data_IF_008354033922
#
_entry.id   IF_008354033922
#
_cell.length_a   1.000
_cell.length_b   1.000
_cell.length_c   1.000
_cell.angle_alpha   90.00
_cell.angle_beta   90.00
_cell.angle_gamma   90.00
#
_symmetry.space_group_name_H-M   'P 1'
#
loop_
_entity.id
_entity.type
_entity.pdbx_description
1 polymer ?
#
# COMPACT_ATOMS: atom_id res chain seq x y z
N UNK A 1 -53.70 44.63 11.81
CA UNK A 1 -52.71 44.06 10.91
C UNK A 1 -52.09 43.09 11.25
N UNK A 2 -51.85 41.50 10.83
CA UNK A 2 -50.91 41.21 11.55
C UNK A 2 -50.31 40.21 10.61
N UNK A 3 -48.88 40.79 10.85
CA UNK A 3 -47.86 39.74 10.12
C UNK A 3 -47.80 38.33 10.82
N UNK A 4 -47.74 37.44 9.65
CA UNK A 4 -47.29 35.78 10.11
C UNK A 4 -45.84 35.56 9.74
N UNK A 5 -44.72 35.50 10.95
CA UNK A 5 -43.91 34.92 10.46
C UNK A 5 -43.31 33.69 10.16
N UNK A 6 -43.39 33.06 9.03
CA UNK A 6 -43.09 31.90 8.55
C UNK A 6 -41.35 31.51 8.93
N UNK A 7 -41.03 30.67 10.16
CA UNK A 7 -40.14 30.07 9.88
C UNK A 7 -39.98 28.84 9.58
N UNK A 8 -38.86 29.06 8.63
CA UNK A 8 -38.75 27.90 7.33
C UNK A 8 -37.50 27.04 8.24
N UNK A 9 -37.81 25.87 9.01
CA UNK A 9 -36.77 24.74 9.63
C UNK A 9 -36.22 23.86 8.63
N UNK A 10 -34.87 24.22 7.88
CA UNK A 10 -34.03 23.11 7.33
C UNK A 10 -33.48 22.02 8.16
N UNK A 11 -34.43 21.13 8.15
CA UNK A 11 -33.99 19.96 8.18
C UNK A 11 -32.94 19.47 7.48
N UNK A 12 -31.20 19.73 7.93
CA UNK A 12 -30.31 19.09 7.43
C UNK A 12 -30.24 17.39 8.09
N UNK A 13 -30.80 16.35 7.30
CA UNK A 13 -30.55 15.07 7.59
C UNK A 13 -28.85 14.79 7.35
N UNK A 14 -28.24 14.24 8.19
CA UNK A 14 -26.60 13.76 7.91
C UNK A 14 -26.77 12.53 7.78
N UNK A 15 -26.44 11.39 6.48
CA UNK A 15 -26.48 10.89 6.47
C UNK A 15 -25.59 10.36 6.99
N UNK A 16 -25.12 9.49 7.87
CA UNK A 16 -24.30 8.24 8.52
C UNK A 16 -24.64 7.16 8.06
N UNK A 17 -23.65 7.44 6.89
CA UNK A 17 -23.01 5.95 6.08
C UNK A 17 -22.54 5.04 7.25
N UNK A 18 -22.89 4.51 7.69
CA UNK A 18 -22.35 3.42 8.53
C UNK A 18 -21.51 2.36 7.55
N UNK A 19 -20.12 2.59 7.70
CA UNK A 19 -19.12 2.44 7.17
C UNK A 19 -19.21 0.61 7.47
N UNK A 20 -19.20 -0.65 6.57
CA UNK A 20 -18.95 -1.54 7.18
C UNK A 20 -17.72 -1.95 7.06
N UNK A 21 -17.05 -2.53 7.80
CA UNK A 21 -15.58 -2.79 7.98
C UNK A 21 -15.40 -3.86 6.54
N UNK A 22 -15.04 -3.37 5.35
CA UNK A 22 -14.16 -4.51 4.41
C UNK A 22 -13.32 -5.52 5.02
N UNK A 23 -13.93 -6.67 5.29
CA UNK A 23 -13.38 -7.73 5.93
C UNK A 23 -12.04 -8.10 4.45
N UNK A 24 -11.15 -8.20 5.41
CA UNK A 24 -9.69 -8.56 4.70
C UNK A 24 -9.80 -9.70 3.83
N UNK A 25 -9.26 -9.25 2.91
CA UNK A 25 -9.54 -9.95 1.46
C UNK A 25 -7.51 -10.67 1.09
N UNK A 26 -7.59 -11.57 0.53
CA UNK A 26 -6.48 -11.75 -0.20
C UNK A 26 -6.34 -10.67 -1.34
N UNK A 27 -5.24 -10.09 -0.73
CA UNK A 27 -4.78 -9.35 -2.09
C UNK A 27 -3.20 -9.32 -3.13
N UNK A 28 -2.44 -10.25 -2.10
CA UNK A 28 -1.53 -11.18 -2.96
C UNK A 28 -1.33 -12.60 -2.75
N UNK A 29 -0.95 -13.48 -3.55
CA UNK A 29 -1.08 -14.93 -3.73
C UNK A 29 0.08 -16.03 -4.36
N UNK A 30 0.87 -16.73 -3.66
CA UNK A 30 1.63 -17.33 -4.12
C UNK A 30 1.97 -18.82 -3.18
N UNK A 31 1.15 -19.65 -4.36
CA UNK A 31 0.97 -21.25 -4.56
C UNK A 31 2.22 -21.88 -4.00
N UNK A 32 2.88 -21.99 -4.70
CA UNK A 32 4.20 -23.11 -5.22
C UNK A 32 4.05 -24.20 -5.74
N UNK A 33 2.50 -24.28 -5.75
CA UNK A 33 1.66 -25.48 -6.40
C UNK A 33 2.51 -26.22 -7.36
N UNK A 34 3.28 -25.51 -8.51
CA UNK A 34 4.05 -25.94 -9.57
C UNK A 34 5.83 -25.93 -9.55
N UNK A 35 6.08 -25.53 -8.15
CA UNK A 35 7.20 -25.27 -8.25
C UNK A 35 7.97 -26.30 -7.59
N UNK A 36 9.67 -26.33 -8.45
CA UNK A 36 10.12 -27.55 -7.84
C UNK A 36 11.19 -27.15 -6.97
N UNK A 37 10.98 -25.79 -6.05
CA UNK A 37 11.30 -25.48 -5.13
C UNK A 37 12.71 -24.67 -5.04
N UNK A 38 13.57 -25.12 -6.36
CA UNK A 38 15.30 -24.40 -6.60
C UNK A 38 14.55 -23.29 -7.68
N UNK A 39 13.84 -23.04 -8.60
CA UNK A 39 13.49 -21.79 -9.36
C UNK A 39 14.56 -20.61 -9.26
N UNK A 40 15.07 -19.77 -9.68
CA UNK A 40 15.71 -18.46 -9.65
C UNK A 40 14.31 -17.43 -8.97
N UNK A 41 13.22 -17.68 -9.52
CA UNK A 41 12.17 -16.74 -8.82
C UNK A 41 10.69 -17.38 -9.10
N UNK A 42 10.09 -17.12 -8.19
CA UNK A 42 8.73 -17.71 -8.03
C UNK A 42 7.52 -16.38 -9.08
N UNK A 43 7.09 -16.87 -10.06
CA UNK A 43 5.79 -15.76 -10.10
C UNK A 43 4.52 -15.36 -8.98
N UNK A 44 4.15 -14.27 -9.02
CA UNK A 44 2.80 -14.76 -8.26
C UNK A 44 1.78 -14.63 -8.92
N UNK A 45 0.48 -15.85 -8.44
CA UNK A 45 -0.52 -16.39 -9.14
C UNK A 45 -1.50 -15.46 -9.02
N UNK A 46 -1.60 -15.00 -7.91
CA UNK A 46 -3.11 -13.70 -8.22
C UNK A 46 -2.29 -12.39 -7.42
N UNK A 47 -3.02 -11.47 -7.61
CA UNK A 47 -2.69 -10.11 -6.76
C UNK A 47 -3.97 -9.21 -7.36
N UNK A 48 -5.18 -8.37 -6.75
CA UNK A 48 -5.59 -7.16 -6.46
C UNK A 48 -5.06 -6.92 -7.77
N UNK A 49 -6.26 -6.09 -8.99
CA UNK A 49 -6.74 -5.23 -10.07
C UNK A 49 -5.10 -3.81 -9.86
N UNK A 50 -5.50 -3.53 -9.02
CA UNK A 50 -4.95 -1.75 -8.82
C UNK A 50 -3.32 -2.23 -7.79
N UNK A 51 -3.00 -3.48 -7.67
CA UNK A 51 -2.01 -4.35 -6.94
C UNK A 51 -0.39 -4.66 -7.75
N UNK A 52 0.48 -4.09 -7.99
CA UNK A 52 1.55 -4.75 -8.93
C UNK A 52 2.27 -5.63 -7.45
N UNK A 53 2.34 -7.14 -7.55
CA UNK A 53 3.13 -7.78 -6.91
C UNK A 53 4.60 -8.15 -7.56
N UNK A 54 5.81 -8.30 -6.91
CA UNK A 54 6.83 -9.00 -7.77
C UNK A 54 6.92 -10.15 -7.42
N UNK A 55 7.89 -10.74 -8.19
CA UNK A 55 8.00 -12.08 -8.34
C UNK A 55 8.91 -12.45 -6.73
N UNK A 56 8.65 -13.71 -6.32
CA UNK A 56 9.16 -14.16 -5.06
C UNK A 56 10.86 -14.25 -5.24
N UNK A 57 11.73 -14.18 -4.46
CA UNK A 57 12.84 -14.18 -5.04
C UNK A 57 14.04 -14.07 -3.38
N UNK A 58 15.14 -14.86 -3.19
CA UNK A 58 16.10 -14.78 -2.52
C UNK A 58 17.26 -14.27 -2.32
N UNK A 59 17.39 -13.46 -1.15
CA UNK A 59 18.85 -13.01 -1.05
C UNK A 59 20.25 -13.47 -1.78
N UNK A 60 20.90 -12.75 -1.49
CA UNK A 60 22.41 -13.41 -2.25
C UNK A 60 23.14 -14.65 -1.22
N UNK A 61 22.50 -14.65 0.21
CA UNK A 61 23.71 -15.20 0.97
C UNK A 61 22.91 -16.53 1.16
N UNK A 62 22.00 -17.20 0.21
CA UNK A 62 21.37 -18.53 0.38
C UNK A 62 21.38 -19.01 -1.02
N UNK A 63 21.13 -20.02 -1.15
CA UNK A 63 21.27 -20.85 -2.83
C UNK A 63 19.82 -21.61 -2.51
N UNK A 64 19.34 -21.77 -4.10
CA UNK A 64 18.01 -22.42 -4.38
C UNK A 64 18.15 -24.03 -3.90
N UNK A 65 17.29 -24.44 -3.19
CA UNK A 65 16.96 -25.81 -3.12
C UNK A 65 15.90 -26.70 -3.32
N UNK A 66 15.80 -27.59 -3.68
CA UNK A 66 14.63 -28.99 -4.54
C UNK A 66 13.45 -29.00 -3.26
N UNK A 67 12.21 -29.28 -3.59
CA UNK A 67 11.40 -28.88 -2.41
C UNK A 67 10.31 -28.60 -3.43
N UNK A 68 9.50 -29.95 -4.30
CA UNK A 68 8.27 -29.26 -4.74
C UNK A 68 7.30 -29.29 -4.06
N UNK A 69 6.77 -28.23 -4.94
CA UNK A 69 5.56 -27.66 -3.92
C UNK A 69 5.79 -26.33 -3.07
N UNK A 70 7.13 -25.72 -3.07
CA UNK A 70 7.37 -25.00 -1.78
C UNK A 70 8.53 -23.87 -2.77
N UNK A 71 8.99 -22.94 -2.33
CA UNK A 71 10.18 -22.02 -2.79
C UNK A 71 11.31 -22.27 -1.50
N UNK A 72 12.10 -22.67 -1.80
CA UNK A 72 13.21 -23.47 -0.86
C UNK A 72 14.46 -23.15 -0.79
N UNK A 73 14.98 -22.81 0.06
CA UNK A 73 16.55 -22.46 0.39
C UNK A 73 17.65 -23.01 1.38
N UNK A 74 18.55 -23.27 1.11
CA UNK A 74 20.02 -23.83 1.93
C UNK A 74 20.88 -22.73 1.79
N UNK A 75 21.53 -22.62 2.88
CA UNK A 75 23.07 -22.36 3.22
C UNK A 75 22.93 -21.28 4.18
N UNK A 76 21.69 -21.34 4.95
CA UNK A 76 21.48 -20.46 5.99
C UNK A 76 22.60 -20.15 6.52
N UNK A 77 22.87 -18.78 7.52
CA UNK A 77 23.31 -18.25 8.68
C UNK A 77 23.39 -19.84 9.42
N UNK A 78 24.55 -20.43 10.14
CA UNK A 78 24.45 -21.02 11.04
C UNK A 78 24.30 -20.29 12.26
N UNK A 79 24.83 -19.43 12.85
CA UNK A 79 24.58 -18.60 13.95
C UNK A 79 24.23 -17.21 13.98
N UNK A 80 24.26 -15.81 14.22
CA UNK A 80 22.71 -14.93 13.84
C UNK A 80 22.51 -14.60 12.88
N UNK A 81 21.70 -13.70 12.53
CA UNK A 81 21.04 -12.95 11.13
C UNK A 81 21.97 -12.53 10.43
N UNK A 82 22.13 -13.09 9.11
CA UNK A 82 22.62 -12.18 7.94
C UNK A 82 21.86 -11.50 7.27
N UNK A 83 22.13 -10.33 6.91
CA UNK A 83 20.88 -9.38 6.42
C UNK A 83 21.07 -10.01 4.14
N UNK A 84 22.02 -10.73 4.09
CA UNK A 84 22.08 -11.45 3.17
C UNK A 84 21.16 -12.83 3.08
N UNK A 85 20.83 -13.41 3.90
CA UNK A 85 19.94 -14.73 4.07
C UNK A 85 18.43 -14.64 4.23
N UNK A 86 17.71 -14.24 2.98
CA UNK A 86 16.17 -14.11 2.89
C UNK A 86 15.46 -14.59 1.98
N UNK A 87 14.06 -14.77 2.02
CA UNK A 87 13.00 -14.42 0.60
C UNK A 87 12.64 -13.12 0.99
N UNK A 88 12.54 -12.65 -0.18
CA UNK A 88 11.47 -11.18 -0.78
C UNK A 88 10.74 -11.02 -1.76
N UNK A 89 9.85 -10.37 -1.48
CA UNK A 89 8.77 -9.96 -2.82
C UNK A 89 8.49 -8.59 -2.03
N UNK A 90 8.10 -7.76 -3.40
CA UNK A 90 7.81 -6.15 -3.21
C UNK A 90 6.18 -6.28 -3.70
N UNK A 91 5.63 -5.03 -3.12
CA UNK A 91 4.38 -5.13 -3.57
C UNK A 91 4.22 -3.51 -3.57
N UNK A 92 3.38 -2.69 -4.88
CA UNK A 92 3.40 -1.32 -4.99
C UNK A 92 1.95 -1.26 -5.46
N UNK A 93 1.06 -0.38 -4.99
CA UNK A 93 -0.21 -0.24 -5.28
C UNK A 93 0.13 0.81 -6.83
N UNK A 94 -1.03 0.85 -7.83
CA UNK A 94 -0.84 1.54 -8.82
C UNK A 94 -0.89 2.77 -8.72
N UNK A 95 -0.79 4.06 -9.02
CA UNK A 95 -1.05 5.49 -9.06
C UNK A 95 -2.24 5.54 -9.37
N UNK A 96 -2.91 6.30 -7.86
CA UNK A 96 -4.04 6.51 -7.54
C UNK A 96 -4.95 5.83 -6.36
N UNK A 97 -4.51 5.33 -6.04
CA UNK A 97 -4.48 3.97 -5.34
C UNK A 97 -3.75 3.56 -3.83
N UNK A 98 -4.04 3.37 -2.90
CA UNK A 98 -3.79 2.88 -1.23
C UNK A 98 -3.43 1.57 -1.08
N UNK A 99 -2.49 1.31 -0.21
CA UNK A 99 -2.48 -0.21 -0.04
C UNK A 99 -2.71 -0.35 1.38
N UNK A 100 -3.58 -1.39 2.13
CA UNK A 100 -3.08 -1.34 3.44
C UNK A 100 -3.23 -2.91 3.66
N UNK A 101 -1.96 -3.69 4.66
CA UNK A 101 -2.47 -5.02 4.75
C UNK A 101 -2.45 -5.27 6.04
N UNK A 102 -3.26 -6.12 6.20
CA UNK A 102 -3.73 -6.54 7.38
C UNK A 102 -2.39 -7.86 8.36
N UNK A 103 -2.41 -8.70 7.37
CA UNK A 103 -1.28 -9.57 7.96
C UNK A 103 -0.66 -10.97 6.52
N UNK A 104 0.04 -11.00 6.98
CA UNK A 104 1.31 -12.10 6.40
C UNK A 104 0.58 -13.70 6.75
N UNK A 105 0.35 -14.57 5.98
CA UNK A 105 0.67 -16.04 6.00
C UNK A 105 0.86 -16.99 4.98
N UNK A 106 1.54 -18.15 5.83
CA UNK A 106 2.53 -18.74 5.05
C UNK A 106 2.42 -20.12 5.88
N UNK A 107 2.99 -21.01 4.98
CA UNK A 107 3.17 -22.55 5.57
C UNK A 107 4.87 -22.57 5.61
N UNK A 108 5.45 -22.90 5.93
CA UNK A 108 6.87 -23.27 6.61
C UNK A 108 7.39 -24.67 6.99
N UNK A 109 8.33 -24.89 6.30
CA UNK A 109 9.16 -26.46 6.70
C UNK A 109 10.41 -26.32 6.73
N UNK A 110 11.15 -26.48 7.71
CA UNK A 110 12.43 -26.94 7.82
C UNK A 110 13.13 -28.64 7.71
N UNK A 111 13.82 -28.59 7.11
CA UNK A 111 14.50 -29.69 7.94
C UNK A 111 15.24 -29.95 8.88
N UNK A 112 15.71 -31.57 8.83
CA UNK A 112 16.13 -31.91 10.36
C UNK A 112 17.73 -31.11 10.83
N UNK A 113 18.04 -30.41 9.85
CA UNK A 113 18.89 -29.68 9.76
C UNK A 113 18.95 -28.47 9.58
N UNK A 114 17.83 -27.26 9.48
CA UNK A 114 17.58 -26.05 8.58
C UNK A 114 17.69 -25.13 9.63
N UNK A 115 17.01 -24.40 9.56
CA UNK A 115 16.84 -23.16 10.03
C UNK A 115 16.02 -23.55 11.35
N UNK A 116 16.66 -22.46 12.20
CA UNK A 116 16.02 -22.45 13.74
C UNK A 116 15.37 -21.52 14.39
N UNK A 117 15.83 -19.94 13.38
CA UNK A 117 14.65 -18.88 14.02
C UNK A 117 14.58 -18.15 12.71
N UNK A 118 13.32 -17.34 12.74
CA UNK A 118 13.38 -16.35 11.24
C UNK A 118 12.59 -15.48 12.16
N UNK A 119 12.61 -14.28 10.95
CA UNK A 119 11.85 -13.04 11.64
C UNK A 119 11.67 -12.55 10.19
N UNK A 120 10.47 -11.26 10.00
CA UNK A 120 10.05 -10.49 8.80
C UNK A 120 10.83 -8.71 9.07
N UNK A 121 11.06 -8.31 8.07
CA UNK A 121 11.37 -6.96 7.90
C UNK A 121 10.94 -6.52 6.78
N UNK A 122 10.96 -4.96 6.75
CA UNK A 122 10.45 -4.42 5.19
C UNK A 122 11.28 -3.34 4.69
N UNK A 123 10.89 -2.73 4.20
CA UNK A 123 11.95 -1.21 3.20
C UNK A 123 11.07 -0.35 3.93
N UNK A 124 10.38 -0.10 4.66
CA UNK A 124 9.70 0.97 5.17
C UNK A 124 10.45 1.66 6.12
N UNK A 125 11.32 1.01 7.11
CA UNK A 125 12.61 1.92 7.91
C UNK A 125 14.17 0.78 7.85
N UNK A 126 14.27 0.58 6.51
CA UNK A 126 15.65 0.08 5.78
C UNK A 126 16.33 -1.53 6.40
N UNK A 127 15.07 -1.90 6.96
CA UNK A 127 15.02 -3.82 7.23
C UNK A 127 15.97 -3.05 8.76
N UNK A 128 15.61 -2.35 9.58
CA UNK A 128 16.19 -2.02 10.77
C UNK A 128 15.58 -2.66 11.86
N UNK A 129 13.98 -2.56 12.21
CA UNK A 129 13.34 -2.94 13.17
C UNK A 129 12.18 -4.47 12.13
N UNK A 130 12.46 -5.22 13.61
CA UNK A 130 11.71 -6.97 12.95
C UNK A 130 10.15 -6.38 13.17
N UNK A 131 9.23 -7.39 11.93
CA UNK A 131 8.07 -7.57 12.62
C UNK A 131 7.18 -8.11 13.23
N UNK A 132 7.04 -8.51 14.34
CA UNK A 132 6.69 -9.16 15.23
C UNK A 132 7.16 -10.25 15.77
N UNK A 133 8.56 -9.58 16.07
CA UNK A 133 9.75 -10.12 16.63
C UNK A 133 10.12 -11.17 16.45
N UNK A 134 11.25 -11.90 16.76
CA UNK A 134 12.17 -13.46 16.26
C UNK A 134 10.90 -14.67 16.80
N UNK A 135 10.87 -15.12 16.05
CA UNK A 135 10.12 -16.96 16.08
C UNK A 135 11.43 -18.28 15.73
N UNK A 136 10.86 -18.90 16.99
CA UNK A 136 11.80 -20.03 16.56
C UNK A 136 10.79 -21.31 16.33
N UNK A 137 11.31 -22.11 15.72
CA UNK A 137 11.09 -23.43 14.69
C UNK A 137 11.51 -24.62 15.53
N UNK A 138 10.20 -25.00 16.29
CA UNK A 138 10.52 -26.37 16.83
C UNK A 138 11.64 -27.67 16.30
N UNK A 139 12.13 -28.32 16.69
CA UNK A 139 13.52 -29.02 16.24
C UNK A 139 12.86 -30.30 15.48
N UNK A 140 11.81 -29.96 14.63
CA UNK A 140 11.06 -30.82 13.53
C UNK A 140 10.56 -30.88 12.57
N UNK A 141 10.52 -31.66 11.57
CA UNK A 141 10.21 -31.06 10.03
C UNK A 141 8.98 -31.39 9.70
N UNK A 142 8.20 -30.93 10.72
CA UNK A 142 6.69 -30.81 10.22
C UNK A 142 6.47 -29.40 9.63
N UNK A 143 5.32 -29.47 8.88
CA UNK A 143 4.84 -28.34 8.26
C UNK A 143 3.85 -27.22 8.89
N UNK A 144 3.89 -26.59 9.19
CA UNK A 144 3.31 -25.36 10.13
C UNK A 144 3.03 -24.16 9.80
N UNK A 145 1.86 -24.08 9.83
CA UNK A 145 0.86 -22.56 9.41
C UNK A 145 2.23 -21.09 10.39
N UNK A 146 1.50 -20.18 9.93
CA UNK A 146 2.35 -19.32 10.29
C UNK A 146 1.22 -18.22 9.50
N UNK A 147 0.81 -17.33 11.16
CA UNK A 147 0.08 -15.75 10.66
C UNK A 147 0.85 -14.74 11.19
N UNK A 148 1.02 -13.68 10.90
CA UNK A 148 1.95 -12.62 10.99
C UNK A 148 1.08 -11.76 11.00
N UNK A 149 0.38 -10.76 12.49
CA UNK A 149 -0.21 -9.59 12.22
C UNK A 149 0.71 -8.32 12.12
N UNK A 150 -0.22 -7.81 11.16
CA UNK A 150 0.87 -6.60 10.79
C UNK A 150 0.26 -5.17 11.84
N UNK A 151 1.16 -4.38 12.42
CA UNK A 151 0.77 -3.12 13.05
C UNK A 151 -0.06 -2.30 11.83
N UNK A 152 -1.45 -1.82 12.02
CA UNK A 152 -2.08 -0.70 11.57
C UNK A 152 -1.42 0.41 11.46
N UNK A 153 -0.96 1.02 12.28
CA UNK A 153 -0.50 2.63 12.40
C UNK A 153 0.95 2.30 11.85
N UNK A 154 1.25 0.99 10.98
CA UNK A 154 2.74 1.15 10.04
C UNK A 154 1.72 0.42 8.36
N UNK A 155 0.89 -0.17 8.69
CA UNK A 155 1.06 -0.80 7.39
C UNK A 155 -0.49 -0.17 6.65
N UNK A 156 -1.00 0.67 6.75
CA UNK A 156 -2.30 1.27 6.33
C UNK A 156 -2.06 2.61 5.46
N UNK A 157 -2.76 2.64 4.23
CA UNK A 157 -2.21 4.01 3.40
C UNK A 157 -1.27 3.92 2.87
N UNK A 158 -0.62 2.67 2.77
CA UNK A 158 0.61 2.89 1.56
C UNK A 158 0.37 3.14 -0.02
N UNK A 159 1.28 4.22 -0.60
CA UNK A 159 1.34 4.74 -1.23
C UNK A 159 2.62 4.59 -2.45
N UNK A 160 3.25 4.38 -1.60
CA UNK A 160 4.87 3.87 -1.87
C UNK A 160 4.76 2.02 -2.29
N UNK A 161 5.68 1.72 -2.73
CA UNK A 161 6.24 0.62 -2.91
C UNK A 161 6.93 -0.37 -1.50
N UNK A 162 6.31 -1.30 -0.93
CA UNK A 162 6.94 -2.06 -0.33
C UNK A 162 7.42 -3.03 -0.58
N UNK A 163 8.64 -3.05 0.20
CA UNK A 163 9.66 -4.84 -0.08
C UNK A 163 9.53 -5.56 1.61
N UNK A 164 9.15 -6.67 1.23
CA UNK A 164 9.17 -7.63 2.67
C UNK A 164 10.36 -8.30 2.37
N UNK A 165 11.04 -9.05 3.77
CA UNK A 165 12.33 -9.62 3.68
C UNK A 165 11.73 -10.89 4.66
N UNK A 166 11.56 -12.03 4.78
CA UNK A 166 11.53 -12.91 5.30
C UNK A 166 12.79 -13.69 5.84
N UNK A 167 14.14 -13.26 6.90
CA UNK A 167 15.05 -14.22 7.16
C UNK A 167 15.21 -15.07 8.44
N UNK A 168 15.92 -15.45 7.99
CA UNK A 168 16.45 -17.12 8.15
C UNK A 168 17.63 -17.51 9.05
N UNK A 169 17.83 -18.25 10.15
CA UNK A 169 19.13 -18.14 10.58
C UNK A 169 19.03 -19.05 11.78
N UNK A 170 20.35 -19.39 12.42
CA UNK A 170 20.71 -20.63 13.25
C UNK A 170 20.73 -22.21 12.88
N UNK A 171 20.96 -21.91 11.19
CA UNK A 171 20.31 -23.19 11.10
C UNK A 171 21.66 -24.30 11.08
N UNK A 172 21.32 -25.59 11.01
CA UNK A 172 22.70 -26.36 12.36
C UNK A 172 23.27 -27.02 11.31
N UNK A 173 23.14 -26.57 10.16
CA UNK A 173 24.67 -27.34 8.89
C UNK A 173 23.69 -26.12 7.29
N UNK A 174 24.97 -26.25 6.52
CA UNK A 174 24.54 -25.36 5.48
C UNK A 174 24.25 -26.59 4.54
N UNK A 175 24.10 -27.24 4.28
CA UNK A 175 22.46 -28.04 3.70
C UNK A 175 21.33 -28.43 4.26
N UNK A 176 21.08 -27.96 5.54
CA UNK A 176 19.99 -27.80 6.25
C UNK A 176 19.13 -26.92 5.23
N UNK A 177 17.92 -27.06 5.03
CA UNK A 177 16.77 -26.54 3.92
C UNK A 177 15.77 -26.15 4.64
N UNK A 178 15.48 -24.56 4.09
CA UNK A 178 14.32 -24.26 4.89
C UNK A 178 13.59 -23.54 3.83
N UNK A 179 11.90 -23.86 3.80
CA UNK A 179 10.69 -23.76 2.59
C UNK A 179 9.25 -23.31 2.71
N UNK A 180 8.94 -22.49 2.02
CA UNK A 180 7.76 -21.63 2.34
C UNK A 180 6.52 -22.18 1.16
N UNK A 181 5.32 -22.23 1.64
CA UNK A 181 4.63 -22.41 0.60
C UNK A 181 2.84 -21.68 1.12
N UNK A 182 2.26 -21.58 0.63
CA UNK A 182 1.47 -20.68 0.79
C UNK A 182 1.23 -19.47 1.19
N UNK A 183 1.91 -18.93 0.56
CA UNK A 183 2.14 -17.22 1.15
C UNK A 183 1.41 -16.42 0.90
N UNK A 184 0.37 -15.67 1.86
CA UNK A 184 -1.17 -14.96 0.97
C UNK A 184 -0.83 -14.02 2.24
N UNK A 185 -1.22 -12.61 1.42
CA UNK A 185 -1.42 -11.17 2.07
C UNK A 185 -2.66 -10.78 2.04
N UNK A 186 -3.07 -10.19 3.64
CA UNK A 186 -4.29 -10.39 3.21
C UNK A 186 -4.68 -8.70 3.73
N UNK A 187 -5.62 -8.00 2.89
CA UNK A 187 -5.81 -6.46 3.35
C UNK A 187 -6.78 -5.93 2.43
N UNK A 188 -6.62 -4.68 1.95
CA UNK A 188 -7.15 -3.96 1.00
C UNK A 188 -6.39 -2.86 0.11
N UNK A 189 -6.65 -2.75 -1.34
CA UNK A 189 -6.44 -1.80 -2.13
C UNK A 189 -7.37 -1.15 -2.14
N UNK A 190 -7.57 0.13 -2.07
CA UNK A 190 -8.12 1.64 -2.05
C UNK A 190 -7.83 2.65 -3.01
N UNK A 191 -8.82 2.99 -3.78
CA UNK A 191 -8.72 4.67 -4.57
C UNK A 191 -8.25 5.69 -3.23
N UNK A 192 -7.19 6.65 -3.91
CA UNK A 192 -6.69 7.81 -2.61
C UNK A 192 -8.07 8.55 -3.40
N UNK A 193 -8.87 8.79 -2.13
CA UNK A 193 -10.44 9.98 -2.70
C UNK A 193 -9.31 11.21 -3.27
N UNK A 194 -10.00 11.69 -3.83
CA UNK A 194 -9.60 12.89 -4.66
C UNK A 194 -9.92 13.95 -4.08
N UNK A 195 -9.02 15.07 -3.91
CA UNK A 195 -9.75 16.03 -3.09
C UNK A 195 -11.11 16.59 -3.58
N UNK A 196 -12.42 16.50 -3.01
CA UNK A 196 -13.34 16.86 -2.85
C UNK A 196 -13.31 18.29 -3.84
N UNK A 197 -13.95 18.27 -4.97
CA UNK A 197 -14.24 19.26 -6.28
C UNK A 197 -14.62 20.35 -5.17
N UNK A 198 -14.92 20.78 -3.99
CA UNK A 198 -15.62 21.95 -3.65
C UNK A 198 -14.32 22.75 -3.74
N UNK A 199 -12.94 22.55 -3.41
CA UNK A 199 -11.79 23.47 -3.67
C UNK A 199 -11.39 24.07 -5.32
N UNK A 200 -12.43 23.26 -6.27
CA UNK A 200 -11.93 23.53 -7.39
C UNK A 200 -13.40 24.22 -7.66
N UNK A 201 -14.46 23.89 -7.13
CA UNK A 201 -15.81 24.92 -7.39
C UNK A 201 -15.67 26.21 -6.84
N UNK A 202 -14.60 26.47 -5.90
CA UNK A 202 -14.49 27.57 -4.98
C UNK A 202 -13.81 28.44 -5.79
N UNK A 203 -12.73 27.77 -6.41
CA UNK A 203 -11.76 28.13 -6.99
C UNK A 203 -12.47 29.30 -8.61
N UNK A 204 -13.49 28.56 -9.10
CA UNK A 204 -13.73 28.45 -10.04
C UNK A 204 -14.68 30.10 -10.19
N UNK A 205 -15.47 29.63 -8.43
CA UNK A 205 -16.04 30.76 -8.12
C UNK A 205 -15.50 32.49 -7.86
N UNK A 206 -13.99 31.96 -7.15
CA UNK A 206 -13.61 33.18 -6.65
C UNK A 206 -12.51 33.57 -8.22
N UNK A 207 -12.82 32.83 -9.26
CA UNK A 207 -12.44 33.66 -10.62
C UNK A 207 -13.50 34.32 -11.41
N UNK A 208 -14.51 33.44 -10.82
CA UNK A 208 -15.25 34.46 -11.90
C UNK A 208 -16.08 35.76 -11.11
N UNK A 209 -15.39 36.01 -9.82
CA UNK A 209 -15.81 37.09 -9.14
C UNK A 209 -15.15 37.85 -9.14
N UNK A 210 -13.33 37.61 -9.60
CA UNK A 210 -12.62 38.56 -10.48
C UNK A 210 -12.88 39.21 -11.40
N UNK A 211 -13.54 38.16 -12.57
CA UNK A 211 -13.65 38.65 -13.69
C UNK A 211 -14.81 39.30 -13.94
N UNK A 212 -16.05 39.48 -12.98
CA UNK A 212 -17.01 40.42 -12.72
C UNK A 212 -16.99 41.78 -12.38
N UNK A 213 -15.62 41.24 -11.47
CA UNK A 213 -15.22 43.15 -11.15
C UNK A 213 -14.49 43.90 -11.61
N UNK A 214 -13.78 43.12 -12.88
CA UNK A 214 -12.57 44.03 -13.63
C UNK A 214 -13.58 44.06 -14.97
N UNK A 215 -14.91 43.67 -15.31
CA UNK A 215 -15.99 44.54 -15.94
C UNK A 215 -16.52 45.81 -15.38
N UNK A 216 -16.23 46.94 -14.87
CA UNK A 216 -16.47 48.17 -14.38
C UNK A 216 -16.74 48.71 -16.16
N UNK A 217 -18.23 49.29 -16.20
CA UNK A 217 -18.76 50.19 -17.37
C UNK A 217 -17.88 51.21 -17.04
N UNK A 218 -16.94 51.65 -18.39
CA UNK A 218 -16.71 52.64 -19.33
C UNK A 218 -17.74 54.12 -19.11
N UNK A 219 -17.32 54.78 -18.25
CA UNK A 219 -18.48 55.83 -18.43
C UNK A 219 -17.95 56.88 -19.67
N UNK A 220 -19.18 56.88 -20.63
CA UNK A 220 -19.23 57.64 -21.39
C UNK A 220 -18.70 59.14 -21.21
N UNK A 221 -17.38 59.48 -21.64
CA UNK A 221 -17.55 60.96 -21.29
C UNK A 221 -18.00 61.47 -22.68
N UNK A 222 -19.15 62.73 -22.35
CA UNK A 222 -20.25 63.17 -23.66
C UNK A 222 -19.21 64.61 -23.28
N UNK A 223 -17.98 64.64 -24.94
CA UNK A 223 -17.65 65.69 -24.89
C UNK A 223 -18.84 66.95 -25.40
N UNK A 224 -19.25 68.06 -24.76
CA UNK A 224 -19.94 69.11 -25.12
C UNK A 224 -18.99 70.05 -26.00
N UNK A 225 -18.85 70.23 -27.09
CA UNK A 225 -18.81 71.11 -27.81
C UNK A 225 -19.50 72.36 -27.79
N UNK A 226 -19.41 73.53 -27.14
CA UNK A 226 -19.57 74.56 -27.51
C UNK A 226 -19.26 75.49 -28.30
N UNK A 227 -20.41 75.77 -29.73
CA UNK A 227 -19.40 76.83 -30.45
C UNK A 227 -20.14 78.01 -30.34
N UNK A 228 -18.58 78.73 -30.11
CA UNK A 228 -19.11 81.01 -30.14
C UNK A 228 -18.45 80.83 -31.50
N UNK A 229 -19.23 81.18 -32.11
CA UNK A 229 -19.63 82.57 -33.23
C UNK A 229 -19.07 83.82 -32.93
N UNK A 230 -18.59 84.23 -33.42
CA UNK A 230 -17.76 85.33 -33.44
C UNK A 230 -17.32 86.52 -34.83
N UNK A 231 -18.00 87.35 -35.40
CA UNK A 231 -17.45 87.87 -36.53
C UNK A 231 -16.60 89.31 -36.54
N UNK A 232 -16.09 89.46 -37.31
CA UNK A 232 -15.69 91.50 -37.31
C UNK A 232 -14.83 91.11 -37.86
N UNK A 233 -14.90 92.16 -39.36
CA UNK A 233 -14.15 93.06 -40.16
C UNK A 233 -13.12 92.10 -40.38
#
# INVERSE_FOLDING_TARGET
MFRYLVYSWIFSSSLSLCEIPLAAAVIAYYSFDEALGNETVYGVDASEEALWASDMARGPGVQPSLGSGTFSARQWSRSGLDMEDYFSFTLAPLPGFELTIDQIQWNERRSSSGVRQWLWRCSLDDYTLNIGGVHTIPDNDLTRHQTLPLPSDTFTRLDEAITFRLYGYMAESSQGTWRIDDLRLEGTVSAVPEPSGIHATIALLVLFSILKRNRAPQSNFETTSTFQDEMSV
#
